data_IF_913478409310
#
_entry.id   IF_913478409310
#
_cell.length_a   1.000
_cell.length_b   1.000
_cell.length_c   1.000
_cell.angle_alpha   90.00
_cell.angle_beta   90.00
_cell.angle_gamma   90.00
#
_symmetry.space_group_name_H-M   'P 1'
#
loop_
_entity.id
_entity.type
_entity.pdbx_description
1 polymer ?
#
# COMPACT_ATOMS: atom_id res chain seq x y z
N UNK A 1 21.13 -12.03 -1.22
CA UNK A 1 19.66 -11.66 -0.27
C UNK A 1 19.94 -10.74 0.86
N UNK A 2 20.74 -12.17 2.34
CA UNK A 2 21.13 -11.40 3.19
C UNK A 2 21.83 -9.90 3.57
N UNK A 3 22.57 -9.87 2.72
CA UNK A 3 23.63 -8.64 2.53
C UNK A 3 22.83 -7.42 2.15
N UNK A 4 22.05 -7.55 1.16
CA UNK A 4 20.80 -6.70 0.71
C UNK A 4 20.17 -6.62 1.93
N UNK A 5 19.76 -7.21 2.39
CA UNK A 5 18.33 -6.77 3.56
C UNK A 5 19.34 -5.94 4.91
N UNK A 6 20.63 -6.49 4.97
CA UNK A 6 21.17 -5.89 6.34
C UNK A 6 21.85 -4.35 6.07
N UNK A 7 22.07 -4.33 4.62
CA UNK A 7 22.69 -3.07 4.22
C UNK A 7 22.19 -1.70 4.78
N UNK A 8 23.20 -0.82 4.98
CA UNK A 8 22.60 0.19 5.85
C UNK A 8 21.86 1.37 4.72
N UNK A 9 22.08 1.15 3.31
CA UNK A 9 21.28 1.60 2.17
C UNK A 9 20.25 0.85 1.22
N UNK A 10 19.96 -0.66 2.28
CA UNK A 10 19.39 -1.53 1.92
C UNK A 10 17.87 -0.92 1.28
N UNK A 11 17.20 -1.05 -0.06
CA UNK A 11 15.68 -0.21 0.19
C UNK A 11 14.70 -1.19 0.64
N UNK A 12 15.96 -2.31 1.10
CA UNK A 12 14.56 -3.53 1.13
C UNK A 12 13.81 -3.17 2.82
N UNK A 13 14.69 -3.03 4.04
CA UNK A 13 14.72 -3.17 4.67
C UNK A 13 14.63 -1.49 5.24
N UNK A 14 15.11 -0.10 4.94
CA UNK A 14 14.71 0.84 5.36
C UNK A 14 14.82 1.39 6.54
N UNK A 15 15.70 0.72 6.92
CA UNK A 15 17.02 1.57 8.39
C UNK A 15 18.52 1.24 8.48
N UNK A 16 19.06 1.29 9.05
CA UNK A 16 20.17 1.60 8.91
C UNK A 16 21.58 0.54 9.33
N UNK A 17 20.57 -0.38 10.23
CA UNK A 17 21.08 -1.82 10.55
C UNK A 17 19.96 -2.59 11.15
N UNK A 18 19.93 -3.91 11.36
CA UNK A 18 18.99 -4.71 12.45
C UNK A 18 19.43 -5.11 13.32
N UNK A 19 18.31 -4.87 14.18
CA UNK A 19 18.67 -4.21 15.54
C UNK A 19 18.38 -5.76 16.60
N UNK A 20 17.55 -6.98 15.96
CA UNK A 20 17.20 -8.37 16.53
C UNK A 20 18.09 -8.62 17.57
N UNK A 21 19.09 -9.01 17.18
CA UNK A 21 20.00 -9.99 17.82
C UNK A 21 20.43 -8.57 19.07
N UNK A 22 20.65 -8.03 18.97
CA UNK A 22 21.07 -6.99 20.19
C UNK A 22 19.42 -6.76 21.49
N UNK A 23 18.17 -6.50 20.28
CA UNK A 23 17.23 -7.06 21.57
C UNK A 23 16.99 -8.07 22.07
N UNK A 24 17.54 -8.99 21.59
CA UNK A 24 17.68 -10.68 22.48
C UNK A 24 18.53 -10.64 23.61
N UNK A 25 19.86 -10.25 22.94
CA UNK A 25 21.15 -10.59 24.28
C UNK A 25 21.35 -9.61 25.01
N UNK A 26 21.17 -8.36 24.23
CA UNK A 26 21.89 -7.26 25.31
C UNK A 26 20.51 -6.71 25.70
N UNK A 27 21.03 -5.99 27.14
CA UNK A 27 20.28 -5.22 27.74
C UNK A 27 20.27 -4.00 27.54
N UNK A 28 20.96 -3.27 26.88
CA UNK A 28 21.75 -1.92 26.66
C UNK A 28 20.37 -1.36 25.46
N UNK A 29 19.82 -0.51 26.02
CA UNK A 29 18.35 -0.27 24.70
C UNK A 29 19.34 1.05 23.89
N UNK A 30 20.19 1.33 24.35
CA UNK A 30 20.65 2.39 22.88
C UNK A 30 21.62 1.10 21.91
N UNK A 31 21.60 0.30 21.75
CA UNK A 31 21.66 -0.80 20.84
C UNK A 31 20.65 -1.05 20.32
N UNK A 32 19.55 -1.06 20.73
CA UNK A 32 18.08 -1.61 20.61
C UNK A 32 17.88 -0.59 18.83
N UNK A 33 18.48 0.66 18.79
CA UNK A 33 17.40 1.74 18.24
C UNK A 33 17.91 1.19 16.61
N UNK A 34 17.20 1.87 15.75
CA UNK A 34 17.65 1.26 14.43
C UNK A 34 16.79 2.67 13.64
N UNK A 35 17.94 3.15 13.20
CA UNK A 35 17.18 4.49 12.58
C UNK A 35 16.51 4.32 10.87
N UNK A 36 15.62 4.81 10.75
CA UNK A 36 14.69 4.55 9.67
C UNK A 36 15.91 5.68 8.36
N UNK A 37 15.47 5.08 7.19
CA UNK A 37 16.08 6.14 5.80
C UNK A 37 15.26 7.32 6.29
N UNK A 38 16.07 8.30 4.90
CA UNK A 38 15.57 9.78 4.71
C UNK A 38 14.00 9.89 4.68
N UNK A 39 13.40 8.82 3.78
CA UNK A 39 12.13 8.41 3.10
C UNK A 39 11.20 8.49 4.55
N UNK A 40 10.99 7.65 5.33
CA UNK A 40 10.31 7.60 6.31
C UNK A 40 10.27 9.17 7.44
N UNK A 41 11.35 9.79 7.24
CA UNK A 41 11.69 11.06 7.85
C UNK A 41 10.71 12.26 6.96
N UNK A 42 11.14 11.76 5.73
CA UNK A 42 10.40 12.74 4.72
C UNK A 42 9.09 12.59 4.41
N UNK A 43 8.00 11.56 4.76
CA UNK A 43 6.94 10.81 3.91
C UNK A 43 5.85 11.94 4.68
N UNK A 44 5.88 12.67 5.50
CA UNK A 44 4.85 13.89 5.52
C UNK A 44 5.16 15.13 4.76
N UNK A 45 6.58 15.64 3.75
CA UNK A 45 6.72 16.54 3.16
C UNK A 45 6.24 16.06 1.93
N UNK A 46 4.94 16.82 1.57
CA UNK A 46 4.23 16.84 0.09
C UNK A 46 5.47 17.15 -0.98
N UNK A 47 6.07 18.01 -0.93
CA UNK A 47 6.96 18.36 -1.73
C UNK A 47 7.66 17.07 -2.43
N UNK A 48 8.60 16.33 -1.43
CA UNK A 48 9.09 15.30 -1.74
C UNK A 48 8.40 13.95 -1.89
N UNK A 49 7.19 14.08 -1.49
CA UNK A 49 6.42 13.00 -2.25
C UNK A 49 5.93 13.32 -3.40
N UNK A 50 5.42 14.65 -3.76
CA UNK A 50 5.40 15.13 -5.11
C UNK A 50 6.61 14.54 -6.29
N UNK A 51 7.61 14.77 -5.95
CA UNK A 51 9.06 14.76 -6.85
C UNK A 51 9.49 13.07 -6.82
N UNK A 52 8.95 12.16 -5.64
CA UNK A 52 8.78 10.56 -5.88
C UNK A 52 7.68 10.50 -6.81
N UNK A 53 6.62 10.84 -7.00
CA UNK A 53 5.88 10.16 -8.15
C UNK A 53 5.90 10.56 -9.44
N UNK A 54 6.61 11.76 -9.61
CA UNK A 54 6.82 12.66 -10.73
C UNK A 54 8.09 11.43 -11.18
N UNK A 55 9.03 11.09 -10.33
CA UNK A 55 10.24 10.55 -11.06
C UNK A 55 9.38 9.15 -11.25
N UNK A 56 8.86 8.65 -10.88
CA UNK A 56 7.87 7.46 -11.44
C UNK A 56 7.11 7.58 -12.65
N UNK A 57 7.17 8.98 -13.15
CA UNK A 57 6.08 9.34 -14.12
C UNK A 57 4.60 9.25 -14.34
N UNK A 58 4.09 9.39 -12.37
CA UNK A 58 3.12 9.37 -12.34
C UNK A 58 2.61 10.93 -11.83
N UNK A 59 1.70 11.42 -12.17
CA UNK A 59 0.75 12.55 -11.85
C UNK A 59 0.34 12.54 -10.13
N UNK A 60 1.18 13.42 -9.93
CA UNK A 60 1.14 13.98 -7.76
C UNK A 60 -0.24 14.38 -7.44
N UNK A 61 -1.38 14.80 -8.35
CA UNK A 61 -2.22 15.56 -8.28
C UNK A 61 -3.35 13.90 -8.34
N UNK A 62 -3.31 12.65 -8.85
CA UNK A 62 -4.38 11.57 -8.76
C UNK A 62 -3.85 10.63 -8.53
N UNK A 63 -2.23 10.03 -8.20
CA UNK A 63 -1.55 9.30 -7.53
C UNK A 63 -1.02 9.19 -6.01
N UNK A 64 -1.08 7.95 -5.54
CA UNK A 64 -0.98 7.81 -4.18
C UNK A 64 0.12 6.61 -4.17
N UNK A 65 0.81 6.97 -2.87
CA UNK A 65 1.58 5.59 -2.26
C UNK A 65 1.33 4.93 -1.28
N UNK A 66 1.21 3.84 -1.31
CA UNK A 66 0.60 2.74 -0.59
C UNK A 66 1.78 2.29 0.27
N UNK A 67 2.42 2.30 1.68
CA UNK A 67 3.36 2.35 2.18
C UNK A 67 2.90 1.35 3.31
N UNK A 68 3.12 -0.18 3.26
CA UNK A 68 3.27 -1.29 3.67
C UNK A 68 4.26 -1.22 5.15
N UNK A 69 3.71 -2.33 5.70
CA UNK A 69 5.27 -2.99 6.76
C UNK A 69 5.56 -1.90 8.46
N UNK A 70 5.10 -0.59 8.02
CA UNK A 70 5.17 0.18 9.30
C UNK A 70 3.84 -0.06 10.12
N UNK A 71 4.00 -0.36 11.48
CA UNK A 71 2.83 0.01 12.01
C UNK A 71 2.61 1.23 12.55
N UNK A 72 1.11 1.69 12.19
CA UNK A 72 0.76 2.93 12.38
C UNK A 72 0.41 3.14 13.80
N UNK A 73 0.90 4.05 14.87
CA UNK A 73 0.74 4.15 16.45
C UNK A 73 -0.53 4.90 15.85
N UNK A 74 -1.54 4.78 15.85
CA UNK A 74 -2.80 5.25 15.98
C UNK A 74 -3.05 6.03 17.72
N UNK A 75 -2.84 5.15 18.30
CA UNK A 75 -3.35 5.24 20.12
C UNK A 75 -1.94 6.69 20.23
N UNK A 76 -0.76 6.86 19.61
CA UNK A 76 0.23 8.29 20.29
C UNK A 76 -0.17 9.29 18.83
N UNK A 77 -1.77 9.19 18.06
CA UNK A 77 -2.19 10.21 17.33
C UNK A 77 -1.71 10.52 15.85
N UNK A 78 -0.57 9.38 15.48
CA UNK A 78 -0.38 9.28 14.62
C UNK A 78 -1.79 8.95 13.27
N UNK A 79 -1.52 9.44 12.43
CA UNK A 79 -2.47 9.53 10.84
C UNK A 79 -1.90 8.65 9.81
N UNK A 80 -2.99 7.71 9.76
CA UNK A 80 -2.72 6.72 8.32
C UNK A 80 -2.44 7.71 7.12
N UNK A 81 -3.11 8.48 6.89
CA UNK A 81 -3.27 9.77 5.77
C UNK A 81 -2.20 10.57 5.88
N UNK A 82 -1.40 10.86 5.29
CA UNK A 82 0.05 11.71 4.61
C UNK A 82 -0.44 12.95 3.97
N UNK A 83 0.17 13.49 3.63
CA UNK A 83 0.39 14.65 2.46
C UNK A 83 -1.13 14.96 1.67
N UNK A 84 -2.44 15.51 2.51
CA UNK A 84 -3.48 15.42 1.87
C UNK A 84 -4.15 14.06 1.27
N UNK A 85 -3.37 12.93 1.75
CA UNK A 85 -4.05 11.61 0.60
C UNK A 85 -2.64 10.75 -0.23
N UNK A 86 -1.95 11.45 -0.53
CA UNK A 86 -0.74 11.21 -1.71
C UNK A 86 -0.09 9.85 -0.82
N UNK A 87 -0.11 10.03 0.44
CA UNK A 87 0.52 8.57 1.16
C UNK A 87 -0.67 8.11 2.26
N UNK A 88 -0.72 6.76 1.76
CA UNK A 88 -1.70 5.82 2.69
C UNK A 88 -0.54 4.99 3.18
N UNK A 89 -0.41 4.77 4.97
CA UNK A 89 -0.14 4.30 5.57
C UNK A 89 -0.66 2.64 5.60
N UNK A 90 -0.89 1.45 5.20
CA UNK A 90 -1.62 0.31 5.86
C UNK A 90 -0.83 -0.53 6.53
N UNK A 91 -1.22 -1.20 7.68
CA UNK A 91 -0.23 -2.30 9.04
C UNK A 91 -0.93 -3.36 8.83
N UNK A 92 -0.56 -4.41 8.43
CA UNK A 92 -1.43 -5.73 8.85
C UNK A 92 -1.62 -6.04 10.35
N UNK A 93 -2.88 -5.43 10.97
CA UNK A 93 -2.56 -5.13 12.41
C UNK A 93 -3.20 -6.67 13.01
N UNK A 94 -3.43 -7.49 12.00
CA UNK A 94 -3.83 -8.86 12.37
C UNK A 94 -2.88 -9.99 13.40
N UNK A 95 -1.66 -8.92 13.42
CA UNK A 95 -0.48 -10.37 14.28
C UNK A 95 -1.09 -9.04 15.79
N UNK A 96 -1.26 -9.99 16.96
CA UNK A 96 -1.46 -10.05 17.88
C UNK A 96 -0.36 -9.07 18.81
N UNK A 97 0.61 -9.36 18.27
CA UNK A 97 1.70 -8.85 18.91
C UNK A 97 1.85 -7.28 18.16
N UNK A 98 1.53 -6.76 17.27
CA UNK A 98 1.17 -4.80 17.14
C UNK A 98 0.23 -4.29 17.76
N UNK A 99 -0.77 -4.92 17.99
CA UNK A 99 -1.78 -4.51 18.67
C UNK A 99 -1.81 -3.41 20.15
N UNK A 100 -0.74 -4.13 20.88
CA UNK A 100 -0.36 -3.15 21.77
C UNK A 100 0.57 -1.75 21.30
N UNK A 101 1.02 -1.57 20.27
CA UNK A 101 1.62 -0.61 19.54
C UNK A 101 0.86 0.14 19.13
N UNK A 102 -0.47 -0.04 18.34
CA UNK A 102 -1.20 0.12 17.26
C UNK A 102 -1.99 0.83 17.85
N UNK A 103 -2.59 0.20 18.78
CA UNK A 103 -3.94 0.38 19.47
C UNK A 103 -4.98 -0.25 18.45
N UNK A 104 -5.26 -0.88 17.31
CA UNK A 104 -6.08 -1.20 16.57
C UNK A 104 -5.68 -2.85 15.69
N UNK A 105 -6.54 -3.39 15.07
CA UNK A 105 -6.17 -4.20 14.34
C UNK A 105 -5.89 -3.87 13.23
N UNK A 106 -5.49 -3.09 12.64
CA UNK A 106 -5.11 -2.09 11.07
C UNK A 106 -5.92 -1.47 10.86
N UNK A 107 -5.36 -1.49 8.92
CA UNK A 107 -5.95 -0.94 8.66
C UNK A 107 -5.76 -1.61 6.97
N UNK A 108 -7.07 -1.40 6.40
CA UNK A 108 -7.31 -2.25 4.96
C UNK A 108 -7.72 -1.01 4.13
N UNK A 109 -6.98 -1.06 2.91
CA UNK A 109 -7.04 -0.28 2.30
C UNK A 109 -8.46 -0.88 0.99
N UNK A 110 -9.16 -0.17 0.50
CA UNK A 110 -10.31 -0.98 -0.36
C UNK A 110 -10.47 0.12 -1.81
N UNK A 111 -9.63 -0.07 -2.67
CA UNK A 111 -10.12 0.66 -4.26
C UNK A 111 -10.74 -0.20 -4.87
N UNK A 112 -12.37 0.43 -5.43
CA UNK A 112 -13.17 0.08 -6.88
C UNK A 112 -13.27 1.23 -7.67
N UNK A 113 -14.17 1.12 -8.23
CA UNK A 113 -14.34 2.10 -9.42
C UNK A 113 -15.61 3.17 -9.12
N UNK A 114 -15.20 3.19 -7.80
CA UNK A 114 -16.33 4.20 -7.02
C UNK A 114 -14.87 5.17 -6.33
N UNK A 115 -14.07 4.66 -6.15
CA UNK A 115 -13.23 5.38 -5.20
C UNK A 115 -11.88 4.62 -4.30
N UNK A 116 -11.42 5.33 -3.34
CA UNK A 116 -10.53 4.40 -2.55
C UNK A 116 -10.99 4.71 -1.38
N UNK A 117 -11.12 3.75 0.19
CA UNK A 117 -11.55 3.53 1.26
C UNK A 117 -10.42 3.15 2.20
N UNK A 118 -10.13 4.01 3.18
CA UNK A 118 -9.06 3.01 4.43
C UNK A 118 -9.99 2.78 5.21
N UNK A 119 -10.55 1.67 5.84
CA UNK A 119 -11.09 1.13 6.84
C UNK A 119 -10.04 0.76 8.52
N UNK A 120 -10.39 1.29 9.12
CA UNK A 120 -9.50 0.87 10.56
C UNK A 120 -10.32 -0.34 11.39
N UNK A 121 -9.56 -1.15 11.65
CA UNK A 121 -10.51 -2.41 12.27
C UNK A 121 -10.12 -2.60 14.02
N UNK A 122 -11.20 -2.52 14.79
CA UNK A 122 -10.57 -3.08 16.03
C UNK A 122 -10.40 -4.30 16.27
N UNK A 123 -9.61 -4.63 17.22
CA UNK A 123 -9.18 -5.55 17.85
C UNK A 123 -9.73 -6.44 18.20
N UNK A 124 -9.75 -8.53 17.73
CA UNK A 124 -10.81 -9.19 18.35
C UNK A 124 -10.41 -9.83 19.30
N UNK A 125 -11.27 -9.49 20.45
CA UNK A 125 -10.92 -10.26 21.78
C UNK A 125 -10.79 -11.77 22.13
N UNK A 126 -11.90 -12.04 22.03
CA UNK A 126 -12.39 -13.74 21.87
C UNK A 126 -13.48 -14.01 21.15
N UNK A 127 -14.22 -15.09 21.06
CA UNK A 127 -15.52 -15.60 20.54
C UNK A 127 -16.62 -15.09 21.30
N UNK A 128 -15.92 -15.46 22.74
CA UNK A 128 -16.86 -15.16 24.23
C UNK A 128 -17.43 -14.10 24.25
N UNK A 129 -16.32 -13.58 24.71
CA UNK A 129 -16.56 -12.01 24.70
C UNK A 129 -17.20 -11.23 23.28
N UNK A 130 -16.86 -11.73 21.95
CA UNK A 130 -17.77 -11.04 21.04
C UNK A 130 -19.53 -11.61 21.32
N UNK A 131 -19.28 -13.09 21.35
CA UNK A 131 -21.07 -13.27 21.69
C UNK A 131 -21.81 -12.43 23.23
N UNK A 132 -21.26 -12.15 24.17
CA UNK A 132 -21.35 -12.03 25.44
C UNK A 132 -21.49 -10.71 25.51
N UNK A 133 -20.40 -9.78 24.50
CA UNK A 133 -20.79 -8.24 24.37
C UNK A 133 -21.40 -7.67 23.30
N UNK A 134 -21.96 -8.81 22.26
CA UNK A 134 -22.69 -8.79 21.03
C UNK A 134 -22.01 -7.66 20.06
N UNK A 135 -20.67 -7.63 20.47
CA UNK A 135 -19.83 -6.91 19.70
C UNK A 135 -20.10 -7.60 18.09
N UNK A 136 -20.16 -6.63 17.08
CA UNK A 136 -19.95 -7.04 15.64
C UNK A 136 -18.75 -6.23 15.68
N UNK A 137 -18.16 -6.81 14.02
CA UNK A 137 -17.07 -5.96 13.58
C UNK A 137 -16.98 -4.50 13.80
N UNK A 138 -16.56 -3.83 14.85
CA UNK A 138 -16.26 -2.27 14.27
C UNK A 138 -15.50 -2.09 13.84
N UNK A 139 -16.33 -1.01 12.28
CA UNK A 139 -14.81 -0.94 11.75
C UNK A 139 -15.40 0.81 11.58
N UNK A 140 -14.27 1.33 11.46
CA UNK A 140 -14.24 2.76 11.02
C UNK A 140 -13.70 3.43 9.98
N UNK A 141 -14.92 3.87 8.94
CA UNK A 141 -14.41 4.16 7.87
C UNK A 141 -14.00 5.39 7.37
N UNK A 142 -12.41 5.49 7.10
CA UNK A 142 -12.22 6.75 6.58
C UNK A 142 -12.00 6.87 5.26
N UNK A 143 -13.20 7.84 4.13
CA UNK A 143 -13.02 7.58 3.21
C UNK A 143 -12.07 8.82 2.75
N UNK A 144 -10.70 8.77 2.01
CA UNK A 144 -9.72 9.04 1.67
C UNK A 144 -10.15 9.49 -0.09
N UNK A 145 -10.59 9.17 -0.56
CA UNK A 145 -11.00 9.69 -1.94
C UNK A 145 -12.24 9.10 -2.82
N UNK A 146 -13.22 9.53 -3.39
CA UNK A 146 -14.08 9.34 -4.07
C UNK A 146 -13.80 10.14 -5.51
N UNK A 147 -13.79 9.01 -6.31
CA UNK A 147 -13.53 9.40 -7.80
C UNK A 147 -14.92 10.20 -8.32
N UNK A 148 -14.87 11.26 -9.03
CA UNK A 148 -15.92 11.99 -9.58
C UNK A 148 -16.53 10.78 -10.80
N UNK A 149 -15.21 10.37 -11.10
CA UNK A 149 -15.91 9.50 -12.79
C UNK A 149 -15.60 8.41 -12.21
N UNK A 150 -16.19 7.58 -12.97
CA UNK A 150 -16.15 5.98 -12.44
C UNK A 150 -14.92 5.16 -13.49
N UNK A 151 -13.75 4.91 -12.80
CA UNK A 151 -13.07 3.84 -13.28
C UNK A 151 -13.11 2.48 -13.77
N UNK A 152 -13.11 2.33 -15.13
CA UNK A 152 -13.58 0.83 -15.93
C UNK A 152 -12.45 0.01 -16.09
N UNK A 153 -12.61 -1.20 -16.50
CA UNK A 153 -11.17 -1.79 -16.99
C UNK A 153 -10.38 -1.51 -17.66
N UNK A 154 -11.67 -1.59 -18.39
CA UNK A 154 -10.41 -0.30 -20.03
C UNK A 154 -9.74 1.07 -19.61
N UNK A 155 -9.43 1.43 -18.46
CA UNK A 155 -8.71 2.04 -17.74
C UNK A 155 -7.29 2.22 -17.08
N UNK A 156 -7.59 0.64 -17.47
CA UNK A 156 -6.13 0.24 -16.86
C UNK A 156 -5.33 -0.36 -18.09
N UNK A 157 -4.08 -0.34 -17.13
CA UNK A 157 -2.49 -0.31 -18.07
C UNK A 157 -3.02 -1.81 -18.97
N UNK A 158 -3.56 -2.98 -18.19
CA UNK A 158 -4.31 -4.21 -18.72
C UNK A 158 -5.42 -3.74 -19.49
N UNK A 159 -6.28 -3.11 -19.29
CA UNK A 159 -7.28 -2.98 -20.39
C UNK A 159 -7.06 -2.06 -21.77
N UNK A 160 -6.07 -1.11 -21.56
CA UNK A 160 -5.38 -0.32 -23.00
C UNK A 160 -4.66 -1.68 -23.22
N UNK A 161 -4.08 -2.27 -23.09
CA UNK A 161 -3.45 -3.68 -23.82
C UNK A 161 -4.25 -4.65 -24.25
N UNK A 162 -5.76 -5.05 -24.06
CA UNK A 162 -6.72 -5.47 -24.58
C UNK A 162 -7.05 -4.84 -25.45
N UNK A 163 -7.55 -3.63 -25.12
CA UNK A 163 -7.81 -2.44 -26.32
C UNK A 163 -7.20 -2.75 -27.72
N UNK A 164 -5.76 -2.51 -27.24
CA UNK A 164 -4.74 -2.56 -28.65
C UNK A 164 -4.52 -4.12 -29.46
N UNK A 165 -5.15 -5.11 -28.46
CA UNK A 165 -4.99 -6.70 -28.99
C UNK A 165 -6.37 -7.16 -29.61
N UNK A 166 -7.07 -6.36 -29.20
CA UNK A 166 -8.57 -6.38 -30.39
C UNK A 166 -8.07 -5.20 -31.42
N UNK A 167 -7.89 -4.61 -31.61
CA UNK A 167 -7.74 -3.57 -32.16
C UNK A 167 -6.85 -4.40 -33.43
N UNK A 168 -5.69 -5.32 -33.28
CA UNK A 168 -4.65 -5.64 -33.94
C UNK A 168 -4.86 -7.16 -34.47
N UNK A 169 -5.98 -7.49 -33.67
CA UNK A 169 -6.77 -8.59 -34.51
C UNK A 169 -7.45 -8.47 -35.34
N UNK A 170 -8.54 -6.94 -35.20
CA UNK A 170 -9.22 -6.36 -36.52
C UNK A 170 -8.18 -6.38 -37.99
N UNK A 171 -7.71 -5.94 -37.66
CA UNK A 171 -6.48 -5.82 -38.88
C UNK A 171 -6.02 -6.82 -39.31
N UNK A 172 -5.70 -7.75 -38.26
CA UNK A 172 -5.46 -9.20 -39.03
C UNK A 172 -6.45 -10.01 -39.83
N UNK A 173 -7.66 -10.05 -39.18
CA UNK A 173 -8.81 -10.35 -39.96
C UNK A 173 -9.32 -9.73 -41.02
N UNK A 174 -9.30 -8.22 -41.45
CA UNK A 174 -9.04 -7.73 -42.72
C UNK A 174 -7.77 -7.97 -44.24
N UNK A 175 -6.93 -7.96 -43.07
CA UNK A 175 -5.67 -8.51 -44.20
C UNK A 175 -5.57 -10.06 -44.44
N UNK A 176 -6.73 -10.55 -43.73
CA UNK A 176 -6.93 -12.29 -44.00
C UNK A 176 -7.84 -12.24 -45.11
N UNK A 177 -9.01 -11.13 -45.05
CA UNK A 177 -10.13 -11.14 -45.74
C UNK A 177 -10.13 -10.49 -47.36
N UNK A 178 -8.84 -9.76 -47.59
CA UNK A 178 -8.45 -8.96 -48.41
C UNK A 178 -7.84 -9.80 -48.56
N UNK A 179 -7.09 -10.78 -48.73
CA UNK A 179 -6.01 -12.17 -49.38
C UNK A 179 -4.44 -11.12 -49.26
N UNK A 180 -4.26 -9.92 -48.41
CA UNK A 180 -2.86 -9.28 -48.34
C UNK A 180 -2.01 -10.62 -47.31
N UNK A 181 -2.80 -11.07 -46.42
CA UNK A 181 -2.13 -12.53 -45.74
C UNK A 181 -2.46 -13.65 -46.19
N UNK A 182 -2.17 -14.72 -46.81
CA UNK A 182 -2.58 -15.96 -46.75
C UNK A 182 -2.48 -17.15 -45.90
N UNK A 183 -3.92 -17.99 -45.78
CA UNK A 183 -3.23 -18.86 -44.62
C UNK A 183 -2.20 -20.00 -45.42
N UNK A 184 -1.55 -19.99 -44.81
CA UNK A 184 0.22 -21.30 -45.01
C UNK A 184 -1.30 -22.65 -44.51
N UNK A 185 -1.16 -23.31 -45.56
CA UNK A 185 -1.23 -24.98 -44.89
C UNK A 185 -0.21 -25.47 -44.71
#
# INVERSE_FOLDING_TARGET
>A
MWYIWLHPDSPLFGKDKMATFERYFLQDAETHIEKKNPYYSLLENEKVINQILEEFGLDPAVSHIVNGHVPVKRKDGENPVKCGGKVLVIDGGFSKAYQKETGIAGYTLIFNSYGLLLVAHEPFESTESAIAKEKDIHSETMIVKRVRERLLVGDTDIGEELKRQVKDLERLLVAYRNGELREKR
#
